data_IF_237289009372
#
_entry.id   IF_237289009372
#
_cell.length_a   1.000
_cell.length_b   1.000
_cell.length_c   1.000
_cell.angle_alpha   90.00
_cell.angle_beta   90.00
_cell.angle_gamma   90.00
#
_symmetry.space_group_name_H-M   'P 1'
#
loop_
_entity.id
_entity.type
_entity.pdbx_description
1 polymer ?
#
# COMPACT_ATOMS: atom_id res chain seq x y z
N UNK A 1 -8.25 32.13 19.32
CA UNK A 1 -7.71 30.89 20.59
C UNK A 1 -7.18 29.73 19.99
N UNK A 2 -6.11 29.16 20.65
CA UNK A 2 -5.14 28.68 20.32
C UNK A 2 -6.57 27.27 19.79
N UNK A 3 -5.36 26.18 18.84
CA UNK A 3 -5.89 25.40 18.42
C UNK A 3 -6.60 24.01 18.78
N UNK A 4 -5.30 24.40 20.12
CA UNK A 4 -5.85 23.09 21.51
C UNK A 4 -7.05 23.92 22.03
N UNK A 5 -7.50 24.74 22.32
CA UNK A 5 -8.71 25.63 23.02
C UNK A 5 -9.98 25.12 22.01
N UNK A 6 -9.91 24.79 20.88
CA UNK A 6 -10.76 24.28 19.84
C UNK A 6 -10.97 22.89 19.70
N UNK A 7 -9.61 21.84 20.03
CA UNK A 7 -9.84 20.71 19.59
C UNK A 7 -11.00 19.71 20.58
N UNK A 8 -10.93 20.02 21.84
CA UNK A 8 -11.98 19.43 22.79
C UNK A 8 -13.59 19.46 22.21
N UNK A 9 -13.99 20.50 21.84
CA UNK A 9 -15.00 20.76 21.07
C UNK A 9 -15.34 20.01 19.61
N UNK A 10 -14.48 20.11 18.91
CA UNK A 10 -14.36 19.59 17.64
C UNK A 10 -14.57 17.98 17.86
N UNK A 11 -13.68 17.30 18.89
CA UNK A 11 -14.24 15.91 18.88
C UNK A 11 -15.33 15.43 19.68
N UNK A 12 -15.85 16.62 20.84
CA UNK A 12 -16.92 16.42 20.87
C UNK A 12 -18.46 16.31 19.85
N UNK A 13 -18.18 17.07 18.63
CA UNK A 13 -19.05 17.36 17.57
C UNK A 13 -18.53 15.90 16.57
N UNK A 14 -17.40 15.52 16.49
CA UNK A 14 -17.13 13.93 15.92
C UNK A 14 -18.42 12.85 16.97
N UNK A 15 -18.23 12.91 18.07
CA UNK A 15 -18.77 11.87 18.43
C UNK A 15 -20.22 11.96 18.44
N UNK A 16 -20.97 13.46 18.23
CA UNK A 16 -22.24 14.07 18.33
C UNK A 16 -22.95 13.40 16.47
N UNK A 17 -22.17 13.22 15.88
CA UNK A 17 -22.34 13.36 14.45
C UNK A 17 -21.88 12.15 13.97
N UNK A 18 -21.20 11.17 15.13
CA UNK A 18 -21.15 9.57 14.09
C UNK A 18 -22.20 9.14 13.14
N UNK A 19 -23.07 8.89 13.57
CA UNK A 19 -24.16 8.33 12.89
C UNK A 19 -24.16 8.92 11.52
N UNK A 20 -24.66 10.36 11.55
CA UNK A 20 -24.22 10.77 10.11
C UNK A 20 -22.97 10.59 9.00
N UNK A 21 -21.88 10.77 10.05
CA UNK A 21 -20.88 10.10 9.38
C UNK A 21 -20.63 8.98 8.69
N UNK A 22 -21.54 7.84 9.44
CA UNK A 22 -21.10 6.42 9.00
C UNK A 22 -22.72 5.94 7.58
N UNK A 23 -23.81 7.24 7.93
CA UNK A 23 -24.22 7.17 6.49
C UNK A 23 -24.00 7.92 5.23
N UNK A 24 -22.87 9.15 5.24
CA UNK A 24 -22.34 9.25 4.67
C UNK A 24 -21.20 8.18 4.22
N UNK A 25 -20.58 7.43 4.79
CA UNK A 25 -19.71 6.43 4.10
C UNK A 25 -20.91 5.77 3.69
N UNK A 26 -21.78 4.91 4.03
CA UNK A 26 -22.74 4.12 3.57
C UNK A 26 -23.25 4.23 1.89
N UNK A 27 -23.30 5.45 2.09
CA UNK A 27 -24.12 6.34 0.62
C UNK A 27 -22.89 6.17 -0.28
N UNK A 28 -21.49 6.34 0.01
CA UNK A 28 -20.47 6.24 -1.05
C UNK A 28 -20.28 4.79 -1.42
N UNK A 29 -20.19 3.52 -0.05
CA UNK A 29 -20.17 2.64 0.03
C UNK A 29 -21.49 1.68 -1.28
N UNK A 30 -22.27 2.50 -1.49
CA UNK A 30 -23.19 1.58 -2.50
C UNK A 30 -22.83 1.73 -3.81
N UNK A 31 -21.81 2.46 -4.47
CA UNK A 31 -21.36 3.27 -5.57
C UNK A 31 -20.82 1.87 -5.91
N UNK A 32 -20.85 1.30 -6.84
CA UNK A 32 -19.55 0.46 -7.14
C UNK A 32 -18.35 0.65 -7.88
N UNK A 33 -17.62 1.42 -7.55
CA UNK A 33 -16.37 2.27 -8.19
C UNK A 33 -15.44 1.11 -8.90
N UNK A 34 -15.82 -0.28 -9.72
CA UNK A 34 -14.76 -1.14 -9.63
C UNK A 34 -13.96 -0.68 -10.88
N UNK A 35 -12.88 0.05 -10.89
CA UNK A 35 -12.04 0.44 -12.05
C UNK A 35 -11.41 -0.32 -12.84
N UNK A 36 -11.30 -1.81 -12.34
CA UNK A 36 -10.88 -2.71 -13.09
C UNK A 36 -11.89 -3.08 -14.43
N UNK A 37 -13.01 -3.14 -14.32
CA UNK A 37 -14.38 -3.62 -15.17
C UNK A 37 -14.62 -1.84 -16.34
N UNK A 38 -14.62 -2.20 -16.75
CA UNK A 38 -14.82 -0.95 -17.93
C UNK A 38 -17.14 -0.62 -17.51
N UNK A 39 -17.59 -2.10 -17.56
CA UNK A 39 -19.00 -1.52 -16.79
C UNK A 39 -19.38 -1.01 -15.95
N UNK A 40 -18.10 -1.13 -14.97
CA UNK A 40 -18.59 0.34 -13.70
C UNK A 40 -17.83 1.21 -14.21
N UNK A 41 -17.40 1.96 -15.44
CA UNK A 41 -16.81 3.03 -15.71
C UNK A 41 -18.02 4.22 -15.21
N UNK A 42 -19.44 4.38 -15.67
CA UNK A 42 -20.69 5.30 -14.71
C UNK A 42 -20.43 5.21 -13.50
N UNK A 43 -20.34 4.27 -12.08
CA UNK A 43 -19.94 4.03 -11.16
C UNK A 43 -18.84 4.77 -10.79
N UNK A 44 -17.42 4.55 -11.21
CA UNK A 44 -16.44 5.63 -11.09
C UNK A 44 -16.79 6.91 -10.96
N UNK A 45 -17.21 7.17 -12.25
CA UNK A 45 -17.63 8.36 -12.52
C UNK A 45 -18.47 9.08 -11.18
N UNK A 46 -19.47 8.31 -11.27
CA UNK A 46 -20.24 8.81 -9.98
C UNK A 46 -19.73 8.67 -8.62
N UNK A 47 -18.98 7.96 -7.93
CA UNK A 47 -18.42 8.03 -7.08
C UNK A 47 -17.29 9.30 -7.13
N UNK A 48 -16.71 9.71 -8.00
CA UNK A 48 -15.74 10.73 -8.49
C UNK A 48 -17.16 12.16 -7.90
N UNK A 49 -18.02 12.30 -8.84
CA UNK A 49 -18.69 13.33 -8.60
C UNK A 49 -19.46 13.01 -7.17
N UNK A 50 -19.66 11.78 -6.90
CA UNK A 50 -20.90 11.93 -5.41
C UNK A 50 -19.65 12.89 -4.53
N UNK A 51 -18.76 12.34 -4.30
CA UNK A 51 -17.37 12.49 -3.53
C UNK A 51 -17.09 14.35 -3.32
N UNK A 52 -16.89 14.61 -4.52
CA UNK A 52 -16.73 16.25 -5.21
C UNK A 52 -18.02 17.05 -4.49
N UNK A 53 -19.16 16.26 -4.56
CA UNK A 53 -20.26 17.67 -4.31
C UNK A 53 -20.32 17.12 -2.57
N UNK A 54 -19.73 16.56 -1.96
CA UNK A 54 -19.55 16.12 -0.11
C UNK A 54 -18.21 17.26 0.26
N UNK A 55 -17.22 16.93 -0.27
CA UNK A 55 -16.21 18.00 0.09
C UNK A 55 -16.89 19.29 -0.60
N UNK A 56 -16.81 19.73 -1.32
CA UNK A 56 -17.68 20.90 -1.66
C UNK A 56 -18.53 21.95 -0.79
N UNK A 57 -19.24 20.60 0.31
CA UNK A 57 -19.99 21.29 1.27
C UNK A 57 -19.35 21.77 2.32
N UNK A 58 -17.87 21.62 2.71
CA UNK A 58 -16.92 22.10 3.60
C UNK A 58 -16.69 23.46 2.89
N UNK A 59 -16.73 23.87 2.24
CA UNK A 59 -15.80 25.03 1.35
C UNK A 59 -14.73 24.96 0.78
N UNK A 60 -14.59 24.00 0.21
CA UNK A 60 -13.61 23.60 -1.24
C UNK A 60 -14.21 24.06 -2.46
N UNK A 61 -13.30 24.87 -3.28
CA UNK A 61 -13.03 24.63 -4.15
C UNK A 61 -12.91 22.98 -5.23
N UNK A 62 -13.45 22.49 -5.46
CA UNK A 62 -13.31 21.31 -5.86
C UNK A 62 -13.85 20.79 -7.22
N UNK A 63 -13.28 20.30 -7.54
CA UNK A 63 -13.30 19.71 -9.43
C UNK A 63 -13.41 18.42 -9.63
N UNK A 64 -14.04 17.60 -10.11
CA UNK A 64 -13.46 16.53 -10.81
C UNK A 64 -12.64 16.86 -12.55
N UNK A 65 -10.87 16.61 -12.08
CA UNK A 65 -10.81 16.42 -13.47
C UNK A 65 -10.27 15.45 -14.49
N UNK A 66 -10.47 15.65 -15.80
CA UNK A 66 -10.14 13.79 -16.41
C UNK A 66 -9.00 13.71 -16.41
N UNK A 67 -8.66 12.04 -16.46
CA UNK A 67 -7.63 11.45 -16.39
C UNK A 67 -7.74 10.85 -18.11
N UNK A 68 -6.74 10.15 -18.43
CA UNK A 68 -7.59 9.60 -19.58
C UNK A 68 -7.88 8.23 -19.31
N UNK A 69 -8.06 8.04 -17.97
CA UNK A 69 -8.85 6.78 -17.39
C UNK A 69 -10.36 7.45 -16.62
N UNK A 70 -9.86 6.83 -15.55
CA UNK A 70 -10.82 7.51 -14.73
C UNK A 70 -10.74 8.84 -13.53
N UNK A 71 -11.32 9.80 -14.02
CA UNK A 71 -11.15 10.82 -13.25
C UNK A 71 -10.72 11.25 -11.87
N UNK A 72 -9.45 12.39 -11.74
CA UNK A 72 -9.71 12.53 -10.57
C UNK A 72 -9.58 13.57 -9.67
N UNK A 73 -10.53 13.77 -8.39
CA UNK A 73 -11.03 14.62 -7.78
C UNK A 73 -9.76 15.62 -7.19
N UNK A 74 -9.93 17.18 -7.24
CA UNK A 74 -8.86 18.20 -6.77
C UNK A 74 -9.69 19.38 -6.13
N UNK A 75 -9.73 19.37 -4.76
CA UNK A 75 -9.97 19.69 -3.64
C UNK A 75 -9.20 21.17 -3.01
N UNK A 76 -9.60 22.49 -3.63
CA UNK A 76 -8.35 23.67 -3.03
C UNK A 76 -9.64 24.44 -1.55
N UNK A 77 -8.49 25.07 -0.78
CA UNK A 77 -9.37 25.77 -0.25
C UNK A 77 -9.34 27.29 -0.64
N UNK A 78 -11.14 27.54 -0.54
CA UNK A 78 -11.93 28.06 -1.15
C UNK A 78 -10.75 29.90 -0.48
N UNK A 79 -10.50 30.47 -1.79
CA UNK A 79 -9.32 31.86 -1.29
C UNK A 79 -7.97 31.45 -1.57
N UNK A 80 -7.29 32.19 -2.22
CA UNK A 80 -5.74 32.21 -2.71
C UNK A 80 -5.16 31.32 -1.45
N UNK A 81 -5.05 30.00 -1.54
CA UNK A 81 -4.06 29.30 -0.67
C UNK A 81 -2.60 29.87 -0.90
N UNK A 82 -2.74 30.59 0.07
CA UNK A 82 -1.35 31.35 0.57
C UNK A 82 -0.43 30.45 0.62
N UNK A 83 0.37 29.68 -0.24
CA UNK A 83 1.56 29.07 -0.34
C UNK A 83 2.71 29.06 0.92
N UNK A 84 2.48 28.82 2.03
CA UNK A 84 3.12 28.83 3.33
C UNK A 84 3.35 30.36 3.39
N UNK A 85 2.66 31.40 2.77
CA UNK A 85 3.01 33.02 3.46
C UNK A 85 2.18 33.21 4.58
N UNK A 86 1.44 32.60 4.96
CA UNK A 86 0.35 32.93 6.22
C UNK A 86 0.77 32.44 7.23
N UNK A 87 2.46 31.12 7.46
CA UNK A 87 2.93 30.68 8.88
C UNK A 87 2.21 29.27 9.14
N UNK A 88 1.14 28.76 7.89
CA UNK A 88 0.57 27.77 8.31
C UNK A 88 1.16 26.64 7.21
N UNK A 89 1.21 25.27 7.96
CA UNK A 89 1.40 24.29 6.96
C UNK A 89 0.11 24.43 5.75
N UNK A 90 0.99 23.83 4.56
CA UNK A 90 0.05 23.27 3.98
C UNK A 90 0.06 21.87 3.31
N UNK A 91 -0.94 21.10 3.52
CA UNK A 91 -0.71 19.31 3.33
C UNK A 91 -1.18 19.44 2.09
N UNK A 92 -1.02 18.07 1.39
CA UNK A 92 -1.50 17.21 0.08
C UNK A 92 -2.30 16.06 0.93
N UNK A 93 -3.90 16.00 1.15
CA UNK A 93 -4.04 14.75 1.53
C UNK A 93 -4.69 14.08 0.56
N UNK A 94 -4.34 12.90 0.19
CA UNK A 94 -4.38 11.79 -1.03
C UNK A 94 -5.58 10.75 -0.21
N UNK A 95 -6.19 9.97 -1.41
CA UNK A 95 -6.83 8.60 -1.12
C UNK A 95 -7.27 8.37 -2.62
N UNK A 96 -8.42 7.13 -2.22
CA UNK A 96 -8.69 6.71 -3.65
C UNK A 96 -10.26 6.24 -3.83
N UNK A 97 -10.90 6.71 -4.53
CA UNK A 97 -12.57 6.28 -4.61
C UNK A 97 -12.72 4.67 -5.17
N UNK A 98 -11.95 4.32 -5.72
CA UNK A 98 -12.12 3.06 -6.47
C UNK A 98 -11.82 1.53 -5.73
N UNK A 99 -12.30 0.60 -6.08
CA UNK A 99 -12.57 -0.55 -5.63
C UNK A 99 -11.88 -2.00 -6.35
N UNK A 100 -11.78 -3.06 -6.00
CA UNK A 100 -11.43 -4.23 -6.40
C UNK A 100 -12.81 -4.59 -6.74
N UNK A 101 -12.66 -5.65 -7.63
CA UNK A 101 -13.75 -6.79 -8.12
C UNK A 101 -14.23 -7.01 -7.17
N UNK A 102 -15.68 -7.99 -6.90
CA UNK A 102 -16.04 -8.66 -5.77
C UNK A 102 -16.22 -10.34 -6.07
N UNK A 103 -15.58 -10.81 -7.36
CA UNK A 103 -15.01 -11.98 -7.38
C UNK A 103 -14.66 -12.19 -6.17
N UNK A 104 -14.66 -13.56 -6.06
CA UNK A 104 -15.75 -14.81 -6.04
C UNK A 104 -17.15 -14.13 -5.62
N UNK A 105 -18.38 -13.61 -5.88
CA UNK A 105 -19.17 -13.18 -5.63
C UNK A 105 -20.12 -14.61 -4.66
N UNK A 106 -19.74 -15.56 -5.37
CA UNK A 106 -21.06 -16.43 -4.25
C UNK A 106 -19.81 -16.68 -2.81
N UNK A 107 -18.92 -16.30 -2.56
CA UNK A 107 -18.45 -16.17 -1.26
C UNK A 107 -18.85 -14.91 -0.34
N UNK A 108 -19.16 -14.12 -0.57
CA UNK A 108 -19.94 -13.00 0.08
C UNK A 108 -20.92 -13.67 1.08
N UNK A 109 -20.74 -12.99 2.28
CA UNK A 109 -22.11 -13.30 3.23
C UNK A 109 -23.32 -13.01 2.91
N UNK A 110 -23.21 -11.64 2.40
CA UNK A 110 -24.23 -10.46 1.92
C UNK A 110 -23.73 -9.84 0.18
N UNK A 111 -24.67 -8.96 0.19
CA UNK A 111 -23.84 -8.21 -1.01
C UNK A 111 -23.08 -7.33 -1.17
N UNK A 112 -22.04 -7.40 -1.34
CA UNK A 112 -21.04 -6.31 -1.36
C UNK A 112 -21.00 -5.18 -1.20
N UNK A 113 -21.83 -4.54 -2.19
CA UNK A 113 -22.55 -3.09 -1.82
C UNK A 113 -23.67 -2.80 -1.49
N UNK A 114 -24.24 -3.30 -0.56
CA UNK A 114 -24.85 -3.48 1.37
C UNK A 114 -24.44 -3.36 1.94
N UNK A 115 -23.66 -2.07 2.60
CA UNK A 115 -23.00 -1.60 3.87
C UNK A 115 -23.54 -1.95 4.94
N UNK A 116 -23.34 -2.64 5.91
CA UNK A 116 -23.53 -2.94 7.33
C UNK A 116 -23.29 -3.21 8.17
N UNK A 117 -23.32 -2.51 9.40
CA UNK A 117 -22.58 -2.86 10.82
C UNK A 117 -23.21 -3.98 11.59
N UNK A 118 -22.75 -4.98 11.57
CA UNK A 118 -22.10 -6.37 12.48
C UNK A 118 -21.40 -6.87 12.99
N UNK A 119 -21.36 -7.50 14.19
CA UNK A 119 -20.85 -8.15 14.81
C UNK A 119 -19.52 -8.99 14.30
N UNK A 120 -18.35 -8.77 14.39
CA UNK A 120 -17.13 -9.60 14.15
C UNK A 120 -17.26 -10.88 15.20
N UNK A 121 -16.76 -11.97 14.61
CA UNK A 121 -16.37 -13.46 15.95
C UNK A 121 -15.86 -13.21 17.10
N UNK A 122 -15.01 -11.97 17.11
CA UNK A 122 -14.36 -11.87 18.64
C UNK A 122 -15.11 -10.49 19.35
N UNK A 123 -16.67 -10.27 18.93
CA UNK A 123 -17.26 -9.04 19.96
C UNK A 123 -17.05 -7.95 18.70
N UNK A 124 -15.76 -7.58 18.26
CA UNK A 124 -16.10 -6.15 17.75
C UNK A 124 -17.25 -5.56 16.60
N UNK A 125 -17.40 -4.82 16.48
CA UNK A 125 -18.44 -4.22 15.61
C UNK A 125 -18.02 -3.95 14.79
N UNK A 126 -18.15 -4.46 13.32
CA UNK A 126 -17.43 -4.14 12.16
C UNK A 126 -18.67 -3.15 10.86
N UNK A 127 -18.28 -2.49 9.82
CA UNK A 127 -18.93 -2.48 8.68
C UNK A 127 -18.57 -3.23 7.41
N UNK A 128 -19.36 -4.26 6.75
CA UNK A 128 -19.02 -5.09 5.73
C UNK A 128 -19.64 -4.79 4.46
N UNK A 129 -18.33 -4.36 3.83
CA UNK A 129 -19.01 -4.26 2.32
C UNK A 129 -17.35 -3.94 1.70
N UNK A 130 -17.48 -3.88 0.19
CA UNK A 130 -16.48 -3.18 -0.48
C UNK A 130 -15.97 -2.39 -0.73
N UNK A 131 -14.89 -2.29 -0.27
CA UNK A 131 -14.77 -0.30 -0.10
C UNK A 131 -14.61 -0.21 1.29
N UNK A 132 -14.88 -0.84 2.28
CA UNK A 132 -15.13 -0.49 3.45
C UNK A 132 -13.90 0.16 4.47
N UNK A 133 -13.07 -0.84 3.95
CA UNK A 133 -11.81 -0.40 4.67
C UNK A 133 -10.72 0.38 3.51
N UNK A 134 -10.96 -0.03 2.46
CA UNK A 134 -9.75 0.05 0.91
C UNK A 134 -10.46 0.74 -0.33
N UNK A 135 -10.47 2.23 -0.34
CA UNK A 135 -9.75 3.02 0.52
C UNK A 135 -11.35 3.84 1.06
N UNK A 136 -12.53 4.04 0.82
CA UNK A 136 -13.58 4.43 0.75
C UNK A 136 -13.58 4.83 2.38
N UNK A 137 -13.41 3.82 3.52
CA UNK A 137 -13.39 3.88 4.42
C UNK A 137 -12.39 4.54 5.04
N UNK A 138 -11.19 5.02 4.82
CA UNK A 138 -10.02 5.49 5.24
C UNK A 138 -9.98 6.97 4.58
N UNK A 139 -10.59 7.14 3.44
CA UNK A 139 -10.43 7.96 2.84
C UNK A 139 -11.87 9.26 3.76
N UNK A 140 -13.02 8.88 4.07
CA UNK A 140 -13.92 9.40 4.89
C UNK A 140 -13.44 9.60 6.15
N UNK A 141 -12.43 9.15 7.21
CA UNK A 141 -12.01 9.11 8.35
C UNK A 141 -11.44 10.89 8.40
N UNK A 142 -10.75 11.09 7.03
CA UNK A 142 -10.35 12.37 7.01
C UNK A 142 -10.77 13.37 6.45
N UNK A 143 -12.44 13.49 6.02
CA UNK A 143 -13.16 13.94 5.11
C UNK A 143 -14.03 14.63 6.47
N UNK A 144 -14.46 13.99 7.08
CA UNK A 144 -15.30 13.97 8.54
C UNK A 144 -14.66 14.82 9.69
N UNK A 145 -13.28 14.37 9.60
CA UNK A 145 -12.75 15.15 10.73
C UNK A 145 -12.39 16.83 10.01
N UNK A 146 -12.85 16.99 9.04
CA UNK A 146 -12.39 18.41 8.08
C UNK A 146 -13.57 18.78 8.37
N UNK A 147 -15.37 18.20 8.06
CA UNK A 147 -16.58 18.50 8.25
C UNK A 147 -16.56 19.10 9.73
N UNK A 148 -16.20 18.05 11.07
CA UNK A 148 -16.29 18.51 12.17
C UNK A 148 -15.25 20.07 12.63
N UNK A 149 -14.38 19.82 12.23
CA UNK A 149 -13.61 21.62 12.36
C UNK A 149 -13.89 22.42 11.71
N UNK A 150 -14.70 22.37 10.47
CA UNK A 150 -15.14 23.36 9.47
C UNK A 150 -16.91 23.85 10.43
N UNK A 151 -17.49 22.83 11.04
CA UNK A 151 -18.71 22.92 11.93
C UNK A 151 -18.60 23.57 12.88
N UNK A 152 -17.55 23.45 13.88
CA UNK A 152 -17.13 24.13 15.39
C UNK A 152 -16.95 25.71 14.73
N UNK A 153 -15.75 25.34 14.24
CA UNK A 153 -14.50 26.63 14.16
C UNK A 153 -14.72 27.73 12.80
N UNK A 154 -15.33 27.05 11.90
CA UNK A 154 -15.16 27.54 9.98
C UNK A 154 -14.69 27.50 9.71
N UNK A 155 -12.98 27.02 10.15
CA UNK A 155 -12.06 26.81 9.13
C UNK A 155 -11.02 25.66 9.62
N UNK A 156 -10.19 25.11 9.14
CA UNK A 156 -9.05 24.15 9.28
C UNK A 156 -7.81 24.54 9.84
N UNK A 157 -7.45 23.55 10.66
CA UNK A 157 -5.85 24.33 11.30
C UNK A 157 -4.72 24.36 10.74
N UNK A 158 -4.76 23.71 9.32
CA UNK A 158 -4.03 24.08 8.46
C UNK A 158 -4.64 24.20 7.07
N UNK A 159 -3.74 24.66 5.98
CA UNK A 159 -4.20 24.55 4.80
C UNK A 159 -4.20 23.32 3.90
N UNK A 160 -5.28 22.86 3.54
CA UNK A 160 -5.32 21.06 2.80
C UNK A 160 -6.13 21.74 1.74
N UNK A 161 -4.92 20.99 0.67
CA UNK A 161 -5.36 20.48 -1.04
C UNK A 161 -5.60 19.05 -0.88
N UNK A 162 -6.90 18.58 -0.98
CA UNK A 162 -7.37 16.98 -1.37
C UNK A 162 -7.26 16.50 -2.69
N UNK A 163 -6.61 15.67 -3.23
CA UNK A 163 -6.20 14.76 -4.45
C UNK A 163 -6.77 13.13 -4.19
N UNK A 164 -7.46 13.02 -4.90
CA UNK A 164 -8.25 11.71 -5.05
C UNK A 164 -8.26 11.36 -6.41
N UNK A 165 -7.77 10.48 -6.51
CA UNK A 165 -7.90 9.58 -7.46
C UNK A 165 -8.76 7.63 -7.89
N UNK A 166 -9.15 7.25 -8.45
CA UNK A 166 -9.93 6.39 -9.57
C UNK A 166 -9.06 5.24 -10.00
N UNK A 167 -7.88 4.67 -9.87
CA UNK A 167 -7.53 3.73 -10.57
C UNK A 167 -6.29 3.45 -10.18
N UNK A 168 -6.15 3.56 -8.31
CA UNK A 168 -5.38 2.96 -7.15
C UNK A 168 -4.95 1.26 -7.77
N UNK A 169 -5.92 1.03 -7.66
CA UNK A 169 -6.54 -0.66 -7.88
C UNK A 169 -6.51 -1.22 -8.97
N UNK A 170 -5.95 -0.90 -10.39
CA UNK A 170 -5.87 -0.93 -11.34
C UNK A 170 -3.83 -0.48 -11.50
N UNK A 171 -3.31 0.25 -10.72
CA UNK A 171 -1.55 0.69 -10.71
C UNK A 171 -1.41 2.27 -11.05
N UNK A 172 -2.50 3.09 -10.81
CA UNK A 172 -2.52 4.41 -11.32
C UNK A 172 -1.99 5.22 -12.76
N UNK A 173 -1.95 4.00 -13.67
CA UNK A 173 -1.69 4.04 -14.62
C UNK A 173 -1.68 5.78 -15.35
N UNK A 174 -2.92 6.16 -15.22
CA UNK A 174 -3.19 7.86 -15.56
C UNK A 174 -2.44 9.10 -14.79
N UNK A 175 -2.91 8.25 -13.52
CA UNK A 175 -2.65 9.31 -12.52
C UNK A 175 -0.85 10.15 -12.41
N UNK A 176 -0.19 9.54 -12.39
CA UNK A 176 1.47 10.38 -12.96
C UNK A 176 1.04 11.08 -14.04
N UNK A 177 0.88 10.74 -15.01
CA UNK A 177 0.71 12.14 -15.95
C UNK A 177 -0.14 13.49 -15.55
N UNK A 178 -1.24 13.07 -14.44
CA UNK A 178 -2.41 13.86 -14.22
C UNK A 178 -1.19 14.24 -13.29
N UNK A 179 -0.69 14.23 -11.95
CA UNK A 179 0.17 14.74 -11.24
C UNK A 179 1.33 15.99 -12.01
N UNK A 180 1.82 15.23 -12.72
CA UNK A 180 2.94 16.03 -13.72
C UNK A 180 2.34 17.20 -14.53
N UNK A 181 0.94 17.16 -14.73
CA UNK A 181 0.64 18.27 -15.44
C UNK A 181 -0.60 19.66 -14.58
N UNK A 182 -0.32 18.37 -13.13
CA UNK A 182 -0.99 19.68 -11.98
C UNK A 182 0.13 20.25 -11.19
N UNK A 183 0.99 19.82 -11.46
CA UNK A 183 1.90 19.87 -10.51
C UNK A 183 2.19 20.95 -9.71
N UNK A 184 1.72 22.32 -9.96
CA UNK A 184 1.93 23.89 -9.64
C UNK A 184 0.28 24.22 -8.19
N UNK A 185 -0.67 23.03 -8.87
CA UNK A 185 -1.85 23.58 -8.51
C UNK A 185 -1.79 22.08 -7.05
N UNK A 186 -1.08 20.83 -7.20
CA UNK A 186 -1.00 20.16 -6.32
C UNK A 186 0.04 20.40 -5.12
N UNK A 187 1.58 21.59 -5.07
CA UNK A 187 1.93 22.23 -4.04
C UNK A 187 1.54 21.93 -3.26
N UNK A 188 2.33 21.54 -1.92
CA UNK A 188 2.30 21.78 -0.30
C UNK A 188 3.41 21.44 0.37
N UNK A 189 3.97 21.53 1.35
CA UNK A 189 4.64 21.22 2.60
C UNK A 189 5.34 19.95 2.71
N UNK A 190 4.07 18.78 2.52
CA UNK A 190 4.27 17.53 2.46
C UNK A 190 2.95 17.00 2.13
N UNK A 191 2.85 15.78 1.91
CA UNK A 191 1.83 14.91 2.05
C UNK A 191 1.19 14.11 2.66
N UNK A 192 -0.18 14.01 3.14
CA UNK A 192 -0.99 13.11 4.15
C UNK A 192 -1.18 11.89 3.47
N UNK A 193 -1.10 10.55 3.36
CA UNK A 193 -1.99 9.24 3.04
C UNK A 193 -2.82 8.35 3.75
N UNK A 194 -3.65 8.23 3.62
CA UNK A 194 -4.96 7.19 4.51
C UNK A 194 -5.24 6.14 3.77
N UNK A 195 -4.02 4.85 3.46
CA UNK A 195 -4.40 3.61 3.26
C UNK A 195 -3.14 3.20 3.47
N UNK A 196 -3.65 2.63 5.02
CA UNK A 196 -2.33 1.69 5.36
C UNK A 196 -3.10 0.98 7.02
N UNK A 197 -2.23 0.62 7.39
CA UNK A 197 -3.31 0.03 9.15
C UNK A 197 -2.46 0.14 10.15
N UNK A 198 -2.91 -0.41 11.45
CA UNK A 198 -2.44 0.21 12.74
C UNK A 198 -2.00 -1.97 12.76
N UNK A 199 -1.28 -1.50 13.82
CA UNK A 199 -0.56 -3.12 14.54
C UNK A 199 -1.54 -3.84 14.76
N UNK A 200 -2.53 -3.56 15.92
CA UNK A 200 -3.29 -4.34 16.20
C UNK A 200 -4.93 -3.12 16.27
N UNK A 201 -6.08 -3.80 17.06
CA UNK A 201 -7.24 -3.36 17.02
C UNK A 201 -6.95 -2.04 18.14
N UNK A 202 -6.05 -1.70 18.87
CA UNK A 202 -5.79 -0.94 19.97
C UNK A 202 -4.78 0.10 19.91
N UNK A 203 -3.78 -0.77 19.00
CA UNK A 203 -2.40 0.08 18.84
C UNK A 203 -2.15 0.65 17.22
N UNK A 204 -2.01 2.15 17.54
CA UNK A 204 -1.85 2.83 16.54
C UNK A 204 -0.56 2.86 15.43
N UNK A 205 -0.17 2.63 14.26
CA UNK A 205 0.69 3.00 13.86
C UNK A 205 1.09 3.92 12.47
N UNK A 206 1.96 4.04 12.04
CA UNK A 206 2.96 5.19 11.42
C UNK A 206 3.82 4.26 10.62
N UNK A 207 2.84 3.83 9.18
CA UNK A 207 4.14 3.52 7.92
C UNK A 207 5.22 4.29 7.87
N UNK A 208 6.92 4.13 7.81
CA UNK A 208 7.56 4.99 7.61
C UNK A 208 8.33 4.02 6.48
N UNK A 209 8.53 2.82 6.24
CA UNK A 209 8.90 2.29 4.83
C UNK A 209 7.85 1.80 4.10
N UNK A 210 8.01 1.48 2.85
CA UNK A 210 7.27 0.83 1.54
C UNK A 210 8.72 0.22 1.31
N UNK A 211 8.23 -1.23 0.78
CA UNK A 211 9.14 -2.02 0.58
C UNK A 211 8.77 -1.78 -1.51
N UNK A 212 9.90 -1.77 -2.22
CA UNK A 212 9.75 -1.03 -3.57
C UNK A 212 9.68 -3.47 -4.44
N UNK A 213 9.52 -3.15 -5.36
CA UNK A 213 9.27 -4.67 -6.21
C UNK A 213 10.40 -4.42 -7.45
N UNK A 214 11.07 -5.66 -7.93
CA UNK A 214 11.19 -6.06 -8.88
C UNK A 214 10.14 -7.21 -9.25
N UNK A 215 9.67 -7.55 -10.25
CA UNK A 215 9.47 -8.38 -11.16
C UNK A 215 9.69 -8.90 -12.57
N UNK A 216 10.61 -9.78 -12.42
CA UNK A 216 11.39 -10.30 -13.86
C UNK A 216 10.67 -11.88 -14.02
N UNK A 217 10.73 -12.44 -15.21
CA UNK A 217 10.51 -13.33 -16.00
C UNK A 217 12.02 -14.16 -16.74
N UNK A 218 12.29 -14.87 -16.58
CA UNK A 218 13.53 -15.49 -17.06
C UNK A 218 13.12 -17.14 -17.73
N UNK A 219 13.14 -17.13 -18.85
CA UNK A 219 13.26 -17.84 -20.34
C UNK A 219 14.49 -18.57 -20.49
N UNK A 220 14.56 -20.24 -20.16
CA UNK A 220 16.06 -21.30 -20.17
C UNK A 220 15.11 -21.61 -21.74
N UNK A 221 16.28 -21.45 -22.65
CA UNK A 221 16.43 -22.19 -23.97
C UNK A 221 17.57 -23.17 -23.59
N UNK A 222 17.33 -24.40 -24.56
CA UNK A 222 18.35 -25.17 -25.12
C UNK A 222 18.41 -26.09 -26.22
N UNK A 223 17.67 -26.87 -26.24
CA UNK A 223 17.34 -27.44 -27.44
C UNK A 223 16.09 -26.58 -28.37
N UNK A 224 16.23 -26.95 -30.06
CA UNK A 224 15.98 -26.47 -31.08
C UNK A 224 13.90 -27.26 -30.94
N UNK A 225 13.98 -27.87 -30.07
CA UNK A 225 12.96 -28.60 -30.27
C UNK A 225 12.63 -29.95 -28.92
N UNK A 226 11.33 -29.91 -28.81
CA UNK A 226 11.05 -31.06 -27.36
C UNK A 226 12.19 -32.37 -27.92
N UNK A 227 12.60 -33.17 -27.07
CA UNK A 227 13.34 -34.42 -27.24
C UNK A 227 12.90 -35.70 -26.67
N UNK A 228 13.00 -36.59 -26.94
CA UNK A 228 12.48 -37.85 -26.46
C UNK A 228 13.97 -37.90 -25.39
N UNK A 229 12.95 -37.91 -24.03
CA UNK A 229 14.15 -38.28 -23.07
C UNK A 229 15.10 -39.80 -22.97
N UNK A 230 14.49 -40.89 -23.61
CA UNK A 230 15.27 -42.53 -23.73
C UNK A 230 16.34 -42.14 -24.58
N UNK A 231 16.46 -41.45 -25.71
CA UNK A 231 17.42 -40.76 -26.76
C UNK A 231 18.36 -39.77 -26.60
N UNK A 232 18.22 -38.98 -25.90
CA UNK A 232 18.87 -37.54 -25.62
C UNK A 232 19.34 -37.53 -24.85
N UNK A 233 18.59 -38.42 -23.18
CA UNK A 233 18.66 -38.19 -22.06
C UNK A 233 20.33 -38.32 -21.47
N UNK A 234 21.02 -37.62 -20.80
CA UNK A 234 22.39 -37.67 -20.07
C UNK A 234 22.97 -36.93 -21.34
N UNK A 235 22.53 -36.48 -22.36
CA UNK A 235 23.28 -35.67 -23.40
C UNK A 235 23.03 -34.45 -24.15
N UNK A 236 21.77 -33.94 -24.35
CA UNK A 236 20.93 -32.66 -24.19
C UNK A 236 20.98 -31.99 -22.74
N UNK A 237 20.87 -30.83 -23.44
CA UNK A 237 20.89 -29.66 -21.99
C UNK A 237 19.03 -29.82 -21.14
N UNK A 238 18.87 -30.42 -19.93
CA UNK A 238 17.37 -29.93 -19.88
C UNK A 238 16.97 -28.73 -19.08
N UNK A 239 16.26 -27.78 -19.96
CA UNK A 239 16.66 -26.27 -19.30
C UNK A 239 15.53 -26.07 -18.06
N UNK A 240 14.76 -27.59 -17.56
CA UNK A 240 14.55 -27.58 -16.28
C UNK A 240 15.14 -27.79 -15.24
N UNK A 241 16.32 -28.72 -15.92
CA UNK A 241 17.17 -28.64 -15.07
C UNK A 241 18.44 -27.55 -14.56
N UNK A 242 18.58 -26.80 -15.48
CA UNK A 242 19.37 -25.84 -15.63
C UNK A 242 18.77 -24.58 -14.43
N UNK A 243 17.27 -24.53 -15.20
CA UNK A 243 16.56 -23.51 -14.03
C UNK A 243 16.61 -23.27 -12.90
N UNK A 244 15.80 -25.08 -12.20
CA UNK A 244 15.92 -25.18 -10.78
C UNK A 244 17.21 -25.28 -10.29
N UNK A 245 18.51 -25.48 -10.93
CA UNK A 245 19.53 -25.40 -10.55
C UNK A 245 20.36 -23.52 -10.02
N UNK A 246 19.88 -22.66 -11.13
CA UNK A 246 19.92 -21.31 -10.81
C UNK A 246 18.81 -21.01 -9.71
N UNK A 247 17.53 -21.32 -9.73
CA UNK A 247 16.37 -20.65 -8.79
C UNK A 247 17.19 -21.63 -7.28
N UNK A 248 17.29 -22.43 -7.19
CA UNK A 248 17.88 -23.41 -6.31
C UNK A 248 19.02 -22.51 -5.30
N UNK A 249 20.11 -22.10 -6.08
CA UNK A 249 21.15 -21.60 -5.59
C UNK A 249 20.89 -19.72 -5.45
N UNK A 250 19.58 -19.00 -5.58
CA UNK A 250 19.34 -17.77 -5.50
C UNK A 250 19.31 -17.26 -3.54
N UNK A 251 18.69 -18.51 -2.66
CA UNK A 251 19.24 -18.56 -1.26
C UNK A 251 20.45 -19.24 -0.80
N UNK A 252 20.90 -18.71 0.13
CA UNK A 252 21.73 -19.73 1.26
C UNK A 252 21.14 -20.32 2.07
N UNK A 253 21.86 -21.27 2.83
CA UNK A 253 21.24 -21.36 4.15
C UNK A 253 20.91 -21.17 5.31
N UNK A 254 21.18 -19.41 5.54
CA UNK A 254 20.72 -18.67 6.18
C UNK A 254 19.94 -18.03 5.84
N UNK A 255 19.02 -18.24 4.74
CA UNK A 255 18.06 -17.62 3.77
C UNK A 255 18.53 -15.89 3.32
N UNK A 256 19.71 -16.10 3.15
CA UNK A 256 20.27 -14.65 2.59
C UNK A 256 20.47 -15.02 1.02
N UNK A 257 20.03 -13.70 0.08
CA UNK A 257 20.20 -13.81 -1.42
C UNK A 257 21.38 -14.23 -1.72
N UNK A 258 21.94 -15.06 -2.60
CA UNK A 258 23.19 -14.83 -3.13
C UNK A 258 23.54 -13.99 -4.20
N UNK A 259 22.59 -13.39 -5.10
CA UNK A 259 23.39 -12.63 -6.16
C UNK A 259 24.26 -11.88 -5.69
N UNK A 260 25.13 -11.53 -6.56
CA UNK A 260 26.00 -10.28 -6.18
C UNK A 260 25.56 -8.81 -6.13
N UNK A 261 26.20 -8.08 -5.09
CA UNK A 261 25.64 -6.82 -5.19
C UNK A 261 24.09 -6.68 -4.50
N UNK A 262 23.52 -7.85 -4.40
CA UNK A 262 21.98 -7.52 -4.35
C UNK A 262 21.99 -6.36 -2.92
N UNK A 263 22.57 -6.95 -1.71
CA UNK A 263 22.51 -6.36 -0.65
C UNK A 263 23.33 -4.37 -0.33
N UNK A 264 24.12 -3.97 -1.60
CA UNK A 264 24.47 -2.63 -1.50
C UNK A 264 23.71 -1.80 -1.80
N UNK A 265 23.93 -0.95 -0.28
CA UNK A 265 23.32 0.05 -0.24
C UNK A 265 22.11 -0.15 1.19
N UNK A 266 21.86 -1.71 1.64
CA UNK A 266 20.66 -1.86 2.64
C UNK A 266 21.37 -1.96 3.84
N UNK A 267 20.77 -0.78 4.25
CA UNK A 267 21.00 -0.14 5.74
C UNK A 267 20.22 -1.00 6.96
N UNK A 268 20.92 -1.03 8.19
CA UNK A 268 19.99 -1.66 9.12
C UNK A 268 19.30 -0.53 9.80
N UNK A 269 17.96 -0.64 10.22
CA UNK A 269 16.91 0.18 11.33
C UNK A 269 18.25 0.64 12.56
N UNK A 270 17.56 1.92 12.62
CA UNK A 270 17.92 2.64 13.72
C UNK A 270 17.72 1.80 15.07
N UNK A 271 18.86 1.84 16.16
CA UNK A 271 18.81 1.32 17.27
C UNK A 271 17.65 1.63 18.40
N UNK A 272 17.29 2.50 17.72
CA UNK A 272 15.76 2.80 18.72
C UNK A 272 14.46 2.27 17.78
N UNK A 273 14.20 2.50 16.63
CA UNK A 273 13.29 1.33 15.81
C UNK A 273 13.34 0.32 15.91
N UNK A 274 14.57 -0.54 16.04
CA UNK A 274 15.26 -1.65 16.50
C UNK A 274 14.61 -2.19 17.74
N UNK A 275 15.20 -1.28 18.72
CA UNK A 275 14.41 -1.72 20.20
C UNK A 275 12.65 -1.50 20.26
N UNK A 276 12.42 -0.85 19.85
CA UNK A 276 10.84 -0.83 19.81
C UNK A 276 9.89 -2.02 18.80
N UNK A 277 10.73 -2.02 17.73
CA UNK A 277 10.08 -3.63 17.01
C UNK A 277 10.69 -5.03 17.76
N UNK A 278 11.49 -5.11 18.87
CA UNK A 278 11.84 -6.15 19.68
C UNK A 278 10.87 -6.33 20.14
N UNK A 279 10.30 -4.94 21.14
CA UNK A 279 9.10 -5.12 22.37
C UNK A 279 7.84 -5.40 21.41
N UNK A 280 7.50 -5.36 19.82
CA UNK A 280 6.48 -5.56 18.87
C UNK A 280 6.11 -7.14 19.35
N UNK A 281 7.46 -7.87 19.90
CA UNK A 281 7.60 -9.37 20.32
C UNK A 281 6.23 -10.33 18.77
N UNK A 282 6.58 -9.83 17.54
CA UNK A 282 6.19 -10.95 16.38
C UNK A 282 6.93 -12.27 16.23
N UNK A 283 5.95 -13.06 16.65
CA UNK A 283 6.66 -14.73 16.62
C UNK A 283 6.01 -15.27 15.34
N UNK A 284 6.94 -16.57 15.20
CA UNK A 284 6.50 -17.49 14.06
C UNK A 284 4.79 -17.94 14.80
N UNK A 285 4.58 -18.26 16.10
CA UNK A 285 2.87 -18.51 16.42
C UNK A 285 2.33 -17.59 16.29
N UNK A 286 2.47 -15.92 16.37
CA UNK A 286 1.57 -15.50 15.76
C UNK A 286 1.13 -14.93 14.24
N UNK A 287 2.37 -14.93 13.41
CA UNK A 287 2.18 -14.68 12.45
C UNK A 287 2.36 -16.02 11.30
N UNK A 288 2.79 -16.55 11.46
CA UNK A 288 3.10 -18.03 10.77
C UNK A 288 2.31 -18.95 10.71
N UNK A 289 2.03 -19.27 12.40
CA UNK A 289 0.84 -20.59 12.90
C UNK A 289 -0.54 -20.47 12.12
N UNK A 290 -0.99 -19.53 12.03
CA UNK A 290 -2.52 -19.10 11.22
C UNK A 290 -2.64 -19.52 9.64
N UNK A 291 -1.68 -19.10 8.98
CA UNK A 291 -1.12 -19.87 7.55
C UNK A 291 -0.98 -21.23 7.37
N UNK A 292 -0.56 -21.96 8.87
CA UNK A 292 0.19 -23.62 8.81
C UNK A 292 1.61 -23.30 8.75
N UNK A 293 2.60 -22.00 8.78
CA UNK A 293 3.41 -22.55 9.02
C UNK A 293 4.45 -22.25 10.35
N UNK A 294 5.32 -22.79 11.06
CA UNK A 294 6.04 -22.72 12.35
C UNK A 294 7.57 -22.22 12.05
N UNK A 295 8.06 -22.26 10.64
CA UNK A 295 9.81 -21.42 11.34
C UNK A 295 9.90 -20.40 9.64
N UNK A 296 10.21 -18.95 10.45
CA UNK A 296 10.48 -18.27 8.82
C UNK A 296 11.45 -18.47 8.33
N UNK A 297 11.48 -18.29 6.81
CA UNK A 297 12.23 -18.62 5.71
C UNK A 297 13.15 -17.94 5.38
N UNK A 298 13.20 -16.47 6.10
CA UNK A 298 14.25 -15.10 5.66
C UNK A 298 15.51 -15.73 6.51
N UNK A 299 16.55 -14.01 6.60
CA UNK A 299 17.46 -13.77 7.26
C UNK A 299 17.53 -14.32 8.57
N UNK A 300 18.37 -15.47 8.52
CA UNK A 300 18.31 -16.28 9.99
C UNK A 300 19.08 -15.14 11.34
N UNK A 301 19.62 -14.40 10.96
CA UNK A 301 20.26 -13.34 11.80
C UNK A 301 19.08 -12.23 12.17
N UNK A 302 18.06 -12.17 11.53
CA UNK A 302 16.95 -10.97 11.62
C UNK A 302 15.60 -11.18 12.61
N UNK A 303 15.03 -10.54 13.02
CA UNK A 303 13.55 -10.63 13.61
C UNK A 303 12.98 -10.83 12.32
N UNK A 304 11.62 -11.40 12.42
CA UNK A 304 10.87 -11.92 11.88
C UNK A 304 10.57 -10.58 11.64
N UNK A 305 9.72 -9.76 11.84
CA UNK A 305 9.48 -8.08 11.58
C UNK A 305 10.24 -7.40 10.81
N UNK A 306 11.47 -7.84 10.76
CA UNK A 306 12.70 -7.02 9.91
C UNK A 306 12.69 -7.82 8.91
N UNK A 307 12.81 -9.27 8.61
CA UNK A 307 12.11 -10.08 7.51
C UNK A 307 11.02 -9.91 6.83
N UNK A 308 9.89 -9.42 6.75
CA UNK A 308 9.03 -9.03 6.19
C UNK A 308 8.24 -7.66 5.87
N UNK A 309 9.10 -6.39 6.16
CA UNK A 309 8.95 -5.11 6.54
C UNK A 309 10.32 -4.45 5.99
N UNK A 310 11.95 -4.91 6.08
CA UNK A 310 12.63 -3.85 6.36
C UNK A 310 14.21 -4.67 6.35
N UNK A 311 13.85 -6.01 5.60
CA UNK A 311 14.34 -6.82 4.72
C UNK A 311 14.32 -7.25 3.23
N UNK A 312 15.16 -7.09 1.90
CA UNK A 312 14.73 -7.23 1.03
C UNK A 312 14.47 -9.00 0.89
N UNK A 313 13.31 -9.38 -0.01
CA UNK A 313 13.20 -10.49 -0.17
C UNK A 313 13.38 -10.89 -1.75
N UNK A 314 13.55 -12.49 -1.69
CA UNK A 314 13.75 -12.94 -3.34
C UNK A 314 12.52 -14.11 -3.39
N UNK A 315 11.65 -13.98 -4.38
CA UNK A 315 10.73 -14.88 -4.06
C UNK A 315 10.13 -15.73 -5.55
N UNK A 316 9.99 -17.19 -5.79
CA UNK A 316 9.82 -17.82 -7.53
C UNK A 316 8.43 -18.26 -7.03
N UNK A 317 7.44 -17.06 -8.01
CA UNK A 317 6.35 -16.99 -7.96
C UNK A 317 5.78 -17.89 -9.05
N UNK A 318 6.46 -18.54 -9.85
CA UNK A 318 5.83 -19.50 -10.95
C UNK A 318 7.37 -20.09 -11.84
N UNK A 319 6.82 -21.71 -12.31
CA UNK A 319 7.89 -22.33 -12.54
C UNK A 319 6.92 -22.90 -13.32
N UNK A 320 7.28 -23.39 -15.05
CA UNK A 320 7.21 -23.60 -16.33
C UNK A 320 7.63 -24.27 -17.18
N UNK A 321 7.36 -25.60 -17.29
CA UNK A 321 8.43 -26.54 -18.39
C UNK A 321 7.86 -27.82 -18.35
N UNK A 322 8.42 -28.47 -19.34
CA UNK A 322 7.72 -29.81 -19.38
C UNK A 322 6.24 -30.19 -20.02
N UNK A 323 6.26 -31.72 -19.57
CA UNK A 323 4.53 -31.92 -19.93
C UNK A 323 3.84 -31.37 -18.59
N UNK A 324 3.01 -30.78 -18.84
CA UNK A 324 1.49 -30.30 -17.66
C UNK A 324 0.61 -31.25 -18.02
N UNK A 325 0.29 -32.14 -18.90
CA UNK A 325 -0.83 -32.81 -19.20
C UNK A 325 -1.32 -33.81 -18.33
N UNK A 326 -2.35 -34.61 -18.31
CA UNK A 326 -2.53 -35.59 -17.95
C UNK A 326 -2.05 -36.49 -18.53
N UNK A 327 -1.54 -37.96 -17.60
CA UNK A 327 -0.84 -38.83 -17.73
C UNK A 327 0.86 -38.43 -17.79
N UNK A 328 1.49 -39.22 -18.17
CA UNK A 328 3.20 -39.28 -18.76
C UNK A 328 3.95 -39.04 -20.02
N UNK A 329 4.85 -38.17 -20.33
CA UNK A 329 5.15 -37.92 -21.26
C UNK A 329 7.05 -37.71 -20.88
N UNK A 330 7.92 -38.88 -22.01
CA UNK A 330 8.92 -39.29 -21.33
C UNK A 330 9.89 -38.25 -22.93
N UNK A 331 10.18 -36.79 -21.92
CA UNK A 331 10.09 -35.65 -23.03
C UNK A 331 11.50 -34.69 -22.20
N UNK A 332 12.60 -33.80 -22.85
CA UNK A 332 12.95 -33.11 -22.33
C UNK A 332 12.74 -32.18 -22.84
N UNK A 333 12.29 -31.00 -22.47
CA UNK A 333 11.33 -29.94 -22.96
C UNK A 333 12.54 -28.94 -23.56
N UNK A 334 12.36 -28.16 -24.89
CA UNK A 334 13.01 -27.26 -25.54
C UNK A 334 13.34 -26.01 -24.71
N UNK A 335 12.31 -25.75 -23.43
CA UNK A 335 12.51 -24.27 -22.72
C UNK A 335 11.63 -24.75 -21.06
N UNK A 336 11.99 -23.68 -20.66
CA UNK A 336 11.08 -23.36 -19.37
C UNK A 336 11.72 -22.33 -18.54
N UNK A 337 10.39 -21.58 -17.98
CA UNK A 337 10.56 -20.74 -17.74
C UNK A 337 10.16 -20.36 -15.70
N UNK A 338 10.33 -19.52 -15.31
CA UNK A 338 10.26 -19.06 -14.14
C UNK A 338 9.86 -17.27 -13.55
N UNK A 339 9.36 -16.74 -13.04
CA UNK A 339 8.53 -15.34 -12.29
C UNK A 339 9.42 -15.77 -11.01
N UNK A 340 9.91 -14.67 -11.05
CA UNK A 340 10.82 -14.04 -9.90
C UNK A 340 10.56 -12.98 -9.76
N UNK A 341 10.03 -12.81 -8.10
CA UNK A 341 9.90 -11.32 -7.60
C UNK A 341 11.00 -11.13 -6.77
N UNK A 342 11.24 -9.63 -6.43
CA UNK A 342 12.27 -9.09 -5.29
C UNK A 342 11.68 -8.56 -5.01
N UNK A 343 11.43 -8.12 -3.83
CA UNK A 343 10.98 -6.98 -2.01
C UNK A 343 12.91 -6.35 -2.36
N UNK A 344 12.24 -4.79 -2.60
CA UNK A 344 13.61 -3.91 -2.59
C UNK A 344 12.99 -2.74 -1.19
N UNK A 345 14.48 -2.74 -0.49
CA UNK A 345 14.31 -1.51 0.66
C UNK A 345 14.94 -0.61 0.31
N UNK A 346 15.01 0.60 1.01
CA UNK A 346 16.09 1.59 0.68
C UNK A 346 17.39 1.68 0.17
N UNK A 347 17.92 2.31 -0.60
CA UNK A 347 18.93 2.49 -0.82
C UNK A 347 19.41 1.44 -2.35
N UNK A 348 18.30 0.09 -2.71
CA UNK A 348 18.11 -0.63 -3.58
C UNK A 348 17.70 0.11 -4.83
N UNK A 349 18.20 0.46 -6.09
CA UNK A 349 17.56 0.29 -7.08
C UNK A 349 17.44 -0.98 -7.69
N UNK A 350 15.78 -0.71 -8.26
CA UNK A 350 15.15 -1.63 -9.10
C UNK A 350 16.09 -2.11 -10.23
N UNK A 351 16.36 -1.18 -11.26
CA UNK A 351 17.39 -1.50 -12.47
C UNK A 351 18.41 -2.16 -12.67
N UNK A 352 19.02 -1.58 -11.23
CA UNK A 352 20.24 -2.40 -10.86
C UNK A 352 20.24 -3.65 -10.25
N UNK A 353 19.36 -4.09 -9.24
CA UNK A 353 18.78 -5.39 -9.04
C UNK A 353 18.02 -6.18 -9.76
N UNK A 354 17.44 -5.68 -10.44
CA UNK A 354 17.04 -6.36 -12.29
C UNK A 354 18.25 -6.88 -12.58
N UNK A 355 18.73 -5.89 -13.39
CA UNK A 355 20.52 -6.44 -14.18
C UNK A 355 21.87 -7.91 -12.60
N UNK A 356 21.55 -7.23 -11.95
CA UNK A 356 22.18 -8.23 -11.31
C UNK A 356 21.82 -9.54 -11.21
N UNK A 357 20.52 -9.57 -10.98
CA UNK A 357 19.62 -10.86 -11.43
C UNK A 357 19.84 -11.13 -12.88
N UNK A 358 19.27 -10.66 -13.77
CA UNK A 358 20.29 -11.14 -15.13
C UNK A 358 21.54 -11.47 -15.43
N UNK A 359 22.43 -11.02 -14.88
CA UNK A 359 23.68 -11.45 -14.78
C UNK A 359 23.97 -12.60 -14.07
N UNK A 360 23.10 -12.56 -12.59
CA UNK A 360 23.41 -14.46 -11.96
C UNK A 360 22.88 -14.88 -12.64
N UNK A 361 21.55 -14.95 -13.60
CA UNK A 361 21.22 -16.03 -14.25
C UNK A 361 22.53 -16.39 -15.57
N UNK A 362 23.10 -15.52 -16.47
CA UNK A 362 23.27 -15.48 -17.71
C UNK A 362 24.82 -16.41 -17.19
N UNK A 363 25.56 -16.10 -15.93
CA UNK A 363 27.04 -16.44 -15.58
C UNK A 363 26.65 -18.10 -15.26
N UNK A 364 25.27 -17.95 -15.03
CA UNK A 364 25.24 -20.02 -14.49
C UNK A 364 24.88 -20.87 -15.73
N UNK A 365 24.67 -19.99 -16.72
CA UNK A 365 23.97 -21.47 -18.03
C UNK A 365 25.53 -22.07 -18.31
N UNK A 366 24.83 -22.73 -19.13
CA UNK A 366 25.67 -23.97 -20.15
C UNK A 366 25.98 -23.08 -21.37
N UNK A 367 27.07 -23.31 -22.16
CA UNK A 367 27.17 -22.98 -22.94
C UNK A 367 26.06 -23.20 -24.10
N UNK A 368 25.24 -24.31 -24.69
CA UNK A 368 24.23 -24.14 -25.40
C UNK A 368 22.92 -24.18 -24.70
N UNK A 369 22.74 -23.12 -23.57
CA UNK A 369 21.61 -23.02 -22.96
C UNK A 369 21.86 -20.98 -23.25
N UNK A 370 20.55 -20.64 -23.59
CA UNK A 370 20.24 -19.18 -23.71
C UNK A 370 19.29 -18.78 -22.76
N UNK A 371 19.49 -17.30 -22.09
CA UNK A 371 18.25 -16.95 -21.57
C UNK A 371 17.73 -15.74 -22.15
N UNK A 372 16.34 -15.95 -21.79
CA UNK A 372 15.69 -14.71 -22.43
C UNK A 372 14.95 -13.87 -21.16
N UNK A 373 14.89 -12.96 -20.83
CA UNK A 373 14.22 -12.08 -19.95
C UNK A 373 13.01 -11.06 -20.56
N UNK A 374 12.34 -11.08 -19.49
CA UNK A 374 10.65 -10.48 -19.57
C UNK A 374 10.39 -9.22 -18.45
N UNK A 375 10.62 -8.01 -18.75
CA UNK A 375 10.21 -7.15 -17.61
C UNK A 375 8.18 -7.35 -17.39
N UNK A 376 8.25 -7.50 -16.09
CA UNK A 376 6.50 -7.58 -15.93
C UNK A 376 6.85 -6.10 -15.43
N UNK A 377 7.13 -5.28 -14.16
CA UNK A 377 6.77 -3.84 -12.87
C UNK A 377 8.50 -4.06 -12.44
N UNK A 378 8.43 -3.12 -11.90
CA UNK A 378 9.28 -2.34 -11.30
C UNK A 378 8.65 -1.28 -10.31
N UNK A 379 9.07 -1.17 -9.37
CA UNK A 379 8.67 0.83 -8.20
C UNK A 379 10.04 0.35 -7.30
N UNK A 380 10.57 1.61 -6.55
CA UNK A 380 11.60 1.92 -5.83
C UNK A 380 10.94 1.72 -4.01
N UNK A 381 11.46 1.01 -3.51
CA UNK A 381 11.41 1.32 -2.17
C UNK A 381 11.32 2.72 -1.87
N UNK A 382 10.27 2.83 -0.72
CA UNK A 382 10.65 4.43 -0.27
C UNK A 382 10.60 4.17 1.65
N UNK A 383 11.62 4.95 2.47
CA UNK A 383 11.74 4.97 3.62
C UNK A 383 11.64 6.82 3.64
N UNK A 384 10.49 7.02 5.18
CA UNK A 384 10.90 8.25 5.32
C UNK A 384 11.92 8.81 6.12
N UNK A 385 11.96 10.31 6.60
CA UNK A 385 13.09 10.32 7.26
C UNK A 385 12.33 10.58 9.04
N UNK A 386 12.42 9.64 9.90
CA UNK A 386 12.45 9.01 11.11
C UNK A 386 12.39 10.73 12.01
N UNK A 387 12.82 11.52 11.64
CA UNK A 387 12.89 12.90 12.27
C UNK A 387 12.19 14.13 11.94
N UNK A 388 11.03 13.59 11.24
CA UNK A 388 10.03 14.38 10.09
C UNK A 388 9.44 15.29 11.55
N UNK A 389 9.23 16.23 11.41
CA UNK A 389 8.40 17.14 12.30
C UNK A 389 6.85 16.83 12.28
N UNK A 390 6.33 16.63 11.08
CA UNK A 390 4.83 15.92 10.75
C UNK A 390 4.62 15.05 11.15
N UNK A 391 5.83 13.77 11.06
CA UNK A 391 5.86 12.49 11.59
C UNK A 391 5.40 12.41 12.98
N UNK A 392 6.39 13.34 14.18
CA UNK A 392 6.61 13.27 15.14
C UNK A 392 4.66 13.68 15.76
N UNK A 393 4.38 15.21 15.14
CA UNK A 393 3.22 15.51 15.47
C UNK A 393 2.26 14.54 15.42
N UNK A 394 2.05 13.81 14.02
CA UNK A 394 1.11 12.88 13.98
C UNK A 394 1.12 11.56 15.40
N UNK A 395 2.95 11.18 15.37
CA UNK A 395 2.61 9.98 16.53
C UNK A 395 1.84 10.00 17.98
N UNK A 396 2.24 11.92 18.12
CA UNK A 396 1.95 12.22 19.57
C UNK A 396 0.26 12.33 19.27
N UNK A 397 -0.50 12.50 18.60
CA UNK A 397 -1.92 12.98 17.96
C UNK A 397 -2.35 11.48 18.21
N UNK A 398 -1.82 10.41 17.63
CA UNK A 398 -2.38 9.43 17.68
C UNK A 398 -2.09 8.96 18.89
N UNK A 399 -1.07 8.63 19.34
CA UNK A 399 -0.78 7.90 21.03
C UNK A 399 -1.99 8.61 21.73
N UNK A 400 -2.27 10.45 21.64
CA UNK A 400 -3.47 10.76 22.78
C UNK A 400 -4.69 9.80 22.78
N UNK A 401 -5.11 9.84 21.14
CA UNK A 401 -6.33 9.27 20.53
C UNK A 401 -6.66 7.95 21.17
N UNK A 402 -5.54 6.92 21.14
CA UNK A 402 -5.56 5.97 21.18
C UNK A 402 -5.35 5.33 22.80
N UNK A 403 -4.37 5.90 23.41
CA UNK A 403 -4.24 5.79 24.89
C UNK A 403 -2.72 4.64 24.83
N UNK A 404 -2.11 4.57 23.72
CA UNK A 404 -1.09 3.76 23.46
C UNK A 404 -0.35 4.55 22.73
N UNK A 405 1.02 4.24 22.64
CA UNK A 405 2.46 5.21 22.05
C UNK A 405 1.87 4.71 20.71
N UNK A 406 1.89 5.04 19.65
CA UNK A 406 1.84 5.26 18.18
C UNK A 406 3.08 4.15 17.45
N UNK A 407 3.01 3.59 16.99
CA UNK A 407 4.43 2.57 16.61
C UNK A 407 4.89 3.43 14.76
N UNK A 408 5.92 3.24 14.75
CA UNK A 408 6.68 3.30 13.80
C UNK A 408 7.00 1.67 13.36
N UNK A 409 6.51 1.69 12.08
CA UNK A 409 6.33 0.35 11.33
C UNK A 409 7.13 0.69 9.79
N UNK A 410 7.77 -0.66 9.64
CA UNK A 410 8.07 -0.90 8.08
C UNK A 410 6.55 -1.79 7.42
N UNK A 411 6.26 -1.44 6.10
CA UNK A 411 4.74 -2.04 5.42
C UNK A 411 5.76 -3.16 4.47
N UNK A 412 5.21 -4.31 4.40
CA UNK A 412 5.87 -4.79 3.24
C UNK A 412 5.35 -4.98 2.07
N UNK A 413 4.07 -4.37 2.05
CA UNK A 413 3.76 -3.60 0.93
C UNK A 413 4.36 -2.67 -0.21
N UNK A 414 3.19 -2.55 -1.25
CA UNK A 414 3.78 -1.07 -2.05
C UNK A 414 2.76 -0.42 -2.49
N UNK A 415 3.10 1.09 -1.69
CA UNK A 415 1.98 2.14 -2.30
C UNK A 415 2.97 2.86 -3.45
N UNK A 416 2.52 2.71 -4.57
CA UNK A 416 3.49 3.49 -5.76
C UNK A 416 3.41 4.70 -5.78
N UNK A 417 2.58 5.80 -5.54
CA UNK A 417 2.05 6.85 -5.20
C UNK A 417 2.62 7.58 -4.20
N UNK A 418 3.10 7.08 -3.30
CA UNK A 418 4.33 8.04 -2.41
C UNK A 418 5.39 8.08 -2.91
N UNK A 419 5.98 7.08 -4.04
CA UNK A 419 7.41 7.45 -4.96
C UNK A 419 7.03 8.42 -5.82
N UNK A 420 5.66 8.73 -5.88
CA UNK A 420 5.56 9.37 -7.51
C UNK A 420 5.30 11.01 -6.90
N UNK A 421 4.57 11.18 -5.66
CA UNK A 421 4.50 12.22 -4.76
C UNK A 421 6.00 12.65 -4.49
N UNK A 422 7.25 11.77 -4.33
CA UNK A 422 8.44 12.57 -4.21
C UNK A 422 8.94 13.06 -5.13
N UNK A 423 8.65 12.21 -6.53
CA UNK A 423 9.50 11.98 -7.87
C UNK A 423 8.95 13.40 -8.29
N UNK A 424 8.07 13.45 -8.40
CA UNK A 424 6.64 14.28 -9.43
C UNK A 424 6.93 15.68 -8.84
N UNK A 425 6.46 15.62 -7.12
CA UNK A 425 5.48 17.11 -6.49
C UNK A 425 6.79 17.44 -5.65
N UNK A 426 8.35 16.08 -5.11
CA UNK A 426 9.17 16.41 -4.22
C UNK A 426 8.60 16.65 -3.27
N UNK A 427 7.43 16.03 -2.67
CA UNK A 427 6.68 15.94 -0.99
C UNK A 427 6.99 14.73 -0.61
N UNK A 428 7.45 14.61 0.80
CA UNK A 428 7.55 13.59 1.50
C UNK A 428 6.27 13.79 1.97
N UNK A 429 5.76 11.92 2.27
CA UNK A 429 4.65 11.80 2.36
C UNK A 429 4.37 11.27 4.34
N UNK A 430 3.01 11.07 4.66
CA UNK A 430 3.39 11.01 6.60
C UNK A 430 1.89 9.98 6.02
N UNK A 431 2.10 8.55 6.33
CA UNK A 431 1.42 7.55 6.01
C UNK A 431 0.89 7.00 7.51
N UNK A 432 -0.60 7.54 7.59
CA UNK A 432 -1.23 7.09 8.19
C UNK A 432 -2.46 6.51 7.91
N UNK A 433 -2.78 4.91 8.71
CA UNK A 433 -4.10 4.70 8.12
C UNK A 433 -4.55 3.65 9.80
N UNK A 434 -5.92 2.86 9.38
CA UNK A 434 -6.51 2.52 10.74
C UNK A 434 -7.24 0.92 10.23
N UNK A 435 -6.84 0.67 8.91
CA UNK A 435 -6.99 -0.87 8.34
C UNK A 435 -5.77 -1.53 9.52
N UNK A 436 -7.02 -3.51 9.40
CA UNK A 436 -6.41 -4.27 10.39
C UNK A 436 -5.92 -5.52 9.10
N UNK A 437 -4.99 -6.15 9.91
CA UNK A 437 -5.00 -7.22 8.72
C UNK A 437 -5.76 -8.72 8.89
N UNK A 438 -6.96 -8.30 9.76
CA UNK A 438 -8.01 -9.21 9.42
C UNK A 438 -8.77 -8.55 8.36
N UNK A 439 -8.54 -7.38 7.99
CA UNK A 439 -9.77 -6.80 7.25
C UNK A 439 -10.40 -7.23 6.11
N UNK A 440 -9.59 -8.47 5.17
CA UNK A 440 -10.10 -8.82 4.20
C UNK A 440 -9.57 -8.15 3.09
N UNK A 441 -8.66 -7.29 2.74
CA UNK A 441 -8.90 -6.61 1.85
C UNK A 441 -8.22 -6.97 0.52
N UNK A 442 -8.96 -6.88 -0.81
CA UNK A 442 -9.10 -7.63 -2.18
C UNK A 442 -10.19 -9.25 -1.87
N UNK A 443 -10.45 -9.23 -0.67
CA UNK A 443 -11.16 -10.85 -0.85
C UNK A 443 -12.68 -10.71 -0.32
N UNK A 444 -13.39 -11.60 -0.84
CA UNK A 444 -14.83 -11.21 -0.03
C UNK A 444 -14.95 -10.90 1.35
N UNK A 445 -16.04 -10.99 2.07
CA UNK A 445 -16.23 -10.18 2.83
C UNK A 445 -15.33 -9.27 3.66
N UNK A 446 -14.39 -7.92 3.08
CA UNK A 446 -14.05 -7.29 3.19
C UNK A 446 -14.90 -6.09 4.57
N UNK A 447 -13.95 -5.64 5.70
CA UNK A 447 -14.50 -5.22 6.49
C UNK A 447 -13.72 -3.93 7.00
N UNK A 448 -14.63 -3.09 7.97
CA UNK A 448 -13.95 -2.01 8.59
C UNK A 448 -14.19 -1.77 9.94
N UNK A 449 -13.13 -2.20 11.10
CA UNK A 449 -13.80 -1.98 12.43
C UNK A 449 -14.72 -0.91 12.44
N UNK A 450 -15.98 -0.42 12.94
CA UNK A 450 -16.20 0.70 13.48
C UNK A 450 -15.93 1.13 14.36
N UNK A 451 -14.71 1.01 15.38
CA UNK A 451 -14.01 1.38 16.00
C UNK A 451 -13.14 2.46 15.49
N UNK A 452 -12.41 1.43 14.79
CA UNK A 452 -11.63 2.18 13.66
C UNK A 452 -11.80 3.60 12.91
N UNK A 453 -13.11 3.85 12.12
CA UNK A 453 -13.47 4.76 11.50
C UNK A 453 -13.39 5.96 12.30
N UNK A 454 -14.51 5.43 14.17
CA UNK A 454 -14.72 6.65 14.50
C UNK A 454 -13.43 6.98 14.59
N UNK A 455 -12.33 6.15 15.25
CA UNK A 455 -10.87 6.54 16.08
C UNK A 455 -10.34 7.51 14.75
N UNK A 456 -10.61 7.27 13.69
CA UNK A 456 -9.65 7.29 12.39
C UNK A 456 -10.04 8.90 12.43
N UNK A 457 -11.62 9.16 12.39
CA UNK A 457 -12.09 10.67 12.33
C UNK A 457 -11.52 11.49 13.62
N UNK A 458 -11.01 11.01 14.57
CA UNK A 458 -10.68 11.78 15.75
C UNK A 458 -9.01 11.97 15.64
N UNK A 459 -8.56 10.96 15.61
CA UNK A 459 -6.99 10.97 15.20
C UNK A 459 -6.94 11.26 14.03
N UNK A 460 -7.35 11.89 12.92
CA UNK A 460 -7.19 13.05 12.44
C UNK A 460 -7.42 14.47 12.58
N UNK A 461 -8.26 15.07 13.34
CA UNK A 461 -8.69 16.04 13.97
C UNK A 461 -7.67 16.34 14.97
N UNK A 462 -6.96 15.40 15.89
CA UNK A 462 -5.99 15.93 16.50
C UNK A 462 -4.52 15.99 15.68
N UNK A 463 -4.22 15.00 14.37
CA UNK A 463 -3.25 15.44 13.48
C UNK A 463 -2.92 16.30 13.07
N UNK A 464 -4.26 17.24 12.95
CA UNK A 464 -4.57 18.73 11.95
C UNK A 464 -4.04 19.60 12.98
N UNK A 465 -4.55 19.67 14.04
CA UNK A 465 -4.35 20.68 15.09
C UNK A 465 -2.82 20.42 15.64
N UNK A 466 -2.31 19.71 15.92
CA UNK A 466 -1.04 18.80 16.19
C UNK A 466 -0.11 19.31 15.29
N UNK A 467 -0.24 19.28 13.82
CA UNK A 467 0.19 20.28 12.87
C UNK A 467 0.61 21.63 12.43
N UNK A 468 -0.82 21.92 13.03
CA UNK A 468 -0.70 23.60 13.25
C UNK A 468 0.16 23.83 13.85
N UNK A 469 0.72 23.30 15.40
CA UNK A 469 1.40 23.67 15.93
C UNK A 469 2.33 23.33 16.02
N UNK A 470 3.26 22.53 15.18
CA UNK A 470 4.24 22.19 15.14
C UNK A 470 5.47 23.07 14.13
N UNK A 471 6.16 23.56 14.73
CA UNK A 471 7.51 24.51 14.21
C UNK A 471 7.63 23.81 12.97
N UNK A 472 8.13 24.96 11.69
CA UNK A 472 8.57 24.61 10.28
C UNK A 472 10.43 24.40 10.51
#
# INVERSE_FOLDING_TARGET
MSNAAQLQPVLDRIDADFDNSLERLFALLRIKSISADPAFAGDCRAAADHLAADIATLGFATEVRPTAGHPAIVAKPNGKANGGRGGRPHVLFYGHYDVQPVDPLHLWHRPPFEPVVTDHADGRKIIVARGAEDDKGQLMTFVEACRAWKSVTGSLPVDITIVIEGEEEIGSKNFVPFLEANKDDLKADFALVCDTGMWDPDTPAITTSLRGLVYDEVKIKAANRDLHSGIFGGAAQNPIRVLTRILGGLHDENGRITIPGFYDGVKDLPPDILAQWKNLNLTPESFLKPIGLSLPAGEKDRLLIEQVSSRPTCDINGILGGYTGEGSKTVIAAEASAKVSFRLVEGQQPDRIRQAFRDYVTARLPADCAAEFIDHSNAPAIALDWNMKPLAAARRALTEEWGKEALLIGSGASIPIVADFKRTLGLDTVLVGFGLDDDNIHSPNEKYDLKSFHKGIRSWARILAALAEAPR
#
